data_IF_937305466735
#
_entry.id   IF_937305466735
#
_cell.length_a   1.000
_cell.length_b   1.000
_cell.length_c   1.000
_cell.angle_alpha   90.00
_cell.angle_beta   90.00
_cell.angle_gamma   90.00
#
_symmetry.space_group_name_H-M   'P 1'
#
loop_
_entity.id
_entity.type
_entity.pdbx_description
1 polymer ?
#
# COMPACT_ATOMS: atom_id res chain seq x y z
N UNK A 1 -0.26 -23.76 -9.31
CA UNK A 1 0.27 -22.55 -8.78
C UNK A 1 -0.29 -21.44 -9.93
N UNK A 2 -0.41 -20.25 -9.20
CA UNK A 2 -1.27 -19.18 -10.22
C UNK A 2 0.72 -18.69 -10.93
N UNK A 3 0.42 -18.98 -11.95
CA UNK A 3 1.40 -18.39 -13.38
C UNK A 3 1.49 -17.34 -13.36
N UNK A 4 1.80 -16.17 -12.66
CA UNK A 4 1.66 -14.95 -12.77
C UNK A 4 2.96 -14.85 -13.00
N UNK A 5 3.11 -13.71 -14.29
CA UNK A 5 4.37 -12.80 -14.56
C UNK A 5 4.38 -11.28 -13.89
N UNK A 6 5.72 -10.87 -13.78
CA UNK A 6 5.94 -9.76 -13.76
C UNK A 6 5.91 -8.74 -14.78
N UNK A 7 5.01 -7.84 -15.20
CA UNK A 7 5.54 -7.08 -16.41
C UNK A 7 7.02 -6.24 -16.14
N UNK A 8 7.84 -6.11 -16.72
CA UNK A 8 9.13 -5.64 -16.27
C UNK A 8 9.23 -4.42 -17.57
N UNK A 9 8.70 -4.49 -18.52
CA UNK A 9 9.02 -3.47 -19.48
C UNK A 9 7.81 -1.91 -18.90
N UNK A 10 7.40 -2.51 -17.97
CA UNK A 10 6.17 -1.50 -17.48
C UNK A 10 6.17 -0.66 -16.47
N UNK A 11 5.61 0.51 -15.94
CA UNK A 11 5.89 1.05 -14.84
C UNK A 11 5.75 0.38 -13.69
N UNK A 12 6.87 0.95 -12.74
CA UNK A 12 6.53 0.20 -11.21
C UNK A 12 6.55 1.64 -10.15
N UNK A 13 5.78 1.30 -9.42
CA UNK A 13 5.81 2.49 -7.89
C UNK A 13 6.99 1.74 -7.08
N UNK A 14 7.71 2.79 -6.36
CA UNK A 14 8.40 2.62 -5.25
C UNK A 14 7.60 3.62 -3.78
N UNK A 15 7.49 2.52 -2.81
CA UNK A 15 6.73 3.53 -1.49
C UNK A 15 7.11 2.94 -0.80
N UNK A 16 8.00 3.56 0.50
CA UNK A 16 8.90 2.90 1.40
C UNK A 16 9.27 1.71 1.74
N UNK A 17 9.11 0.65 2.19
CA UNK A 17 9.33 -0.86 1.96
C UNK A 17 9.12 -1.64 0.95
N UNK A 18 8.50 -1.27 -0.21
CA UNK A 18 8.10 -1.97 -1.14
C UNK A 18 7.74 -1.34 -2.67
N UNK A 19 8.74 -2.09 -3.59
CA UNK A 19 8.03 -1.98 -4.84
C UNK A 19 6.97 -2.69 -5.34
N UNK A 20 6.08 -2.06 -6.07
CA UNK A 20 4.93 -2.73 -6.73
C UNK A 20 4.99 -2.43 -8.49
N UNK A 21 4.85 -4.06 -8.33
CA UNK A 21 4.97 -4.21 -10.22
C UNK A 21 3.49 -4.75 -10.93
N UNK A 22 3.49 -4.24 -12.09
CA UNK A 22 2.13 -4.86 -12.40
C UNK A 22 2.27 -6.53 -13.40
N UNK A 23 1.32 -7.07 -13.06
CA UNK A 23 1.33 -8.44 -13.78
C UNK A 23 0.88 -7.93 -14.82
N UNK A 24 2.15 -8.90 -15.63
CA UNK A 24 1.55 -9.03 -17.66
C UNK A 24 0.22 -9.54 -18.11
N UNK A 25 -0.55 -9.19 -18.62
CA UNK A 25 -1.71 -9.26 -18.84
C UNK A 25 -3.04 -8.96 -17.87
N UNK A 26 -2.32 -8.44 -17.05
CA UNK A 26 -4.19 -7.54 -15.51
C UNK A 26 -3.62 -6.25 -15.03
N UNK A 27 -4.37 -5.55 -15.67
CA UNK A 27 -4.97 -4.12 -15.77
C UNK A 27 -5.11 -3.59 -13.85
N UNK A 28 -5.52 -4.81 -12.68
CA UNK A 28 -6.13 -4.67 -12.38
C UNK A 28 -5.25 -5.09 -10.35
N UNK A 29 -4.16 -5.83 -10.96
CA UNK A 29 -3.42 -6.53 -10.26
C UNK A 29 -2.19 -6.38 -10.32
N UNK A 30 -1.24 -6.48 -9.22
CA UNK A 30 0.31 -5.63 -9.13
C UNK A 30 0.62 -7.27 -7.84
N UNK A 31 2.24 -7.01 -8.16
CA UNK A 31 2.79 -7.74 -7.52
C UNK A 31 3.62 -6.69 -6.40
N UNK A 32 3.26 -6.81 -4.87
CA UNK A 32 4.38 -6.34 -4.14
C UNK A 32 5.17 -6.91 -3.15
N UNK A 33 6.56 -6.41 -4.02
CA UNK A 33 7.64 -6.62 -3.92
C UNK A 33 8.25 -6.12 -2.24
N UNK A 34 9.11 -6.96 -1.42
CA UNK A 34 9.94 -6.76 -0.42
C UNK A 34 11.44 -7.33 -0.10
N UNK A 35 12.06 -6.43 0.63
CA UNK A 35 13.47 -7.06 0.78
C UNK A 35 13.88 -8.05 1.25
N UNK A 36 12.70 -8.37 2.20
CA UNK A 36 12.74 -9.70 2.38
C UNK A 36 11.05 -10.43 3.03
N UNK A 37 11.27 -11.78 3.52
CA UNK A 37 9.92 -12.66 3.28
C UNK A 37 9.38 -12.41 4.48
N UNK A 38 10.16 -11.91 5.76
CA UNK A 38 9.40 -11.74 6.58
C UNK A 38 8.73 -10.13 6.38
N UNK A 39 9.07 -9.08 6.16
CA UNK A 39 8.84 -8.06 5.83
C UNK A 39 7.34 -8.32 4.87
N UNK A 40 7.35 -9.41 3.96
CA UNK A 40 6.27 -9.38 2.83
C UNK A 40 5.34 -10.19 3.43
N UNK A 41 5.42 -11.07 4.79
CA UNK A 41 4.53 -11.87 5.13
C UNK A 41 3.81 -11.14 6.12
N UNK A 42 4.58 -9.92 7.02
CA UNK A 42 3.99 -9.22 8.05
C UNK A 42 3.09 -7.99 6.90
N UNK A 43 3.20 -7.31 6.02
CA UNK A 43 2.31 -6.46 5.20
C UNK A 43 1.61 -7.26 4.44
N UNK A 44 1.77 -8.27 4.03
CA UNK A 44 0.68 -9.31 3.88
C UNK A 44 -0.63 -9.49 4.97
N UNK A 45 -0.32 -9.58 6.02
CA UNK A 45 -0.94 -9.96 7.12
C UNK A 45 -1.88 -8.65 7.61
N UNK A 46 -1.48 -7.63 7.61
CA UNK A 46 -1.96 -6.45 7.81
C UNK A 46 -2.70 -6.33 7.10
N UNK A 47 -2.32 -6.33 5.68
CA UNK A 47 -3.60 -5.43 4.32
C UNK A 47 -4.71 -6.89 4.31
N UNK A 48 -4.43 -8.02 4.89
CA UNK A 48 -5.58 -9.01 4.73
C UNK A 48 -6.78 -8.71 5.73
N UNK A 49 -5.80 -8.31 6.97
CA UNK A 49 -7.03 -7.51 7.93
C UNK A 49 -7.24 -6.45 7.68
N UNK A 50 -6.80 -5.30 7.12
CA UNK A 50 -7.28 -4.09 6.51
C UNK A 50 -8.56 -4.23 5.38
N UNK A 51 -8.36 -5.26 4.21
CA UNK A 51 -8.98 -5.34 3.42
C UNK A 51 -10.40 -5.96 3.48
N UNK A 52 -10.43 -7.05 4.60
CA UNK A 52 -11.34 -6.77 5.38
C UNK A 52 -12.78 -5.66 5.48
N UNK A 53 -11.89 -5.08 5.84
CA UNK A 53 -13.06 -3.93 5.94
C UNK A 53 -13.10 -2.76 4.89
N UNK A 54 -12.39 -3.02 3.71
CA UNK A 54 -12.33 -2.08 2.07
C UNK A 54 -11.09 -1.34 2.76
N UNK A 55 -10.51 -1.33 3.76
CA UNK A 55 -9.66 -0.27 4.18
C UNK A 55 -8.01 -0.24 3.37
N UNK A 56 -7.87 -1.70 3.09
CA UNK A 56 -6.65 -1.39 1.86
C UNK A 56 -7.08 -2.36 0.54
N UNK A 57 -6.15 -2.68 -0.31
CA UNK A 57 -6.57 -3.40 -1.78
C UNK A 57 -6.59 -4.99 -1.04
N UNK A 58 -7.49 -5.55 -2.17
CA UNK A 58 -7.32 -7.63 -1.18
C UNK A 58 -6.11 -8.03 -1.90
N UNK A 59 -5.68 -9.06 -1.10
CA UNK A 59 -4.49 -9.95 -1.13
C UNK A 59 -5.10 -10.70 -1.67
N UNK A 60 -4.32 -11.60 -3.41
CA UNK A 60 -4.57 -12.27 -4.46
C UNK A 60 -3.89 -13.57 -4.30
N UNK A 61 -3.04 -13.69 -3.29
CA UNK A 61 -2.29 -14.77 -3.21
C UNK A 61 -0.95 -14.84 -1.74
N UNK A 62 -0.68 -16.12 -1.33
CA UNK A 62 0.62 -16.37 -0.42
C UNK A 62 1.51 -15.64 -0.60
N UNK A 63 2.55 -15.48 0.45
CA UNK A 63 3.88 -14.42 0.19
C UNK A 63 4.47 -15.47 -0.50
N UNK A 64 5.03 -15.34 -1.80
CA UNK A 64 5.61 -15.93 -2.80
C UNK A 64 6.37 -14.97 -3.88
N UNK A 65 7.42 -16.04 -4.69
CA UNK A 65 8.38 -15.25 -5.25
C UNK A 65 7.53 -15.47 -7.00
N UNK A 66 8.11 -14.36 -7.84
CA UNK A 66 7.18 -14.70 -9.22
C UNK A 66 8.79 -14.73 -9.99
N UNK A 67 8.45 -15.03 -11.70
CA UNK A 67 9.50 -14.82 -12.72
C UNK A 67 8.79 -13.49 -13.13
N UNK A 68 9.94 -12.72 -13.92
CA UNK A 68 9.76 -11.68 -14.54
C UNK A 68 8.97 -12.06 -15.82
N UNK A 69 8.74 -11.67 -16.86
CA UNK A 69 8.44 -11.45 -18.03
C UNK A 69 9.68 -11.19 -19.14
N UNK A 70 9.70 -11.75 -19.91
CA UNK A 70 10.88 -11.38 -21.03
C UNK A 70 10.58 -10.25 -21.54
N UNK A 71 11.87 -9.58 -21.01
CA UNK A 71 11.59 -7.99 -21.48
C UNK A 71 12.75 -8.17 -22.88
N UNK A 72 11.71 -6.87 -24.00
CA UNK A 72 12.59 -6.96 -25.01
C UNK A 72 13.75 -6.26 -25.12
N UNK A 73 14.51 -5.44 -23.89
CA UNK A 73 15.69 -5.38 -23.73
C UNK A 73 16.66 -5.91 -23.51
N UNK A 74 16.47 -7.58 -22.42
CA UNK A 74 17.37 -8.97 -22.97
C UNK A 74 18.23 -8.98 -21.64
N UNK A 75 17.77 -8.11 -20.50
CA UNK A 75 18.13 -8.16 -18.77
C UNK A 75 17.05 -8.13 -18.13
N UNK A 76 16.62 -9.33 -17.70
CA UNK A 76 15.54 -9.27 -16.36
C UNK A 76 16.24 -10.60 -15.22
N UNK A 77 16.20 -9.76 -13.93
CA UNK A 77 16.04 -10.90 -13.36
C UNK A 77 15.26 -12.61 -13.60
N UNK A 78 16.00 -13.64 -13.32
CA UNK A 78 15.17 -14.99 -13.79
C UNK A 78 13.39 -14.60 -12.32
N UNK A 79 13.95 -14.23 -11.57
CA UNK A 79 13.17 -14.52 -10.01
C UNK A 79 13.17 -13.51 -9.04
N UNK A 80 12.17 -12.68 -8.89
CA UNK A 80 11.68 -11.64 -7.82
C UNK A 80 11.88 -12.18 -6.31
N UNK A 81 12.33 -10.70 -5.48
CA UNK A 81 12.03 -11.11 -4.24
C UNK A 81 10.54 -11.49 -3.52
N UNK A 82 10.64 -11.40 -2.75
CA UNK A 82 9.27 -12.20 -1.72
C UNK A 82 8.39 -11.21 -1.87
N UNK A 83 7.33 -11.45 -2.10
CA UNK A 83 6.30 -10.81 -2.37
C UNK A 83 4.95 -11.06 -1.90
N UNK A 84 3.56 -10.55 -2.76
CA UNK A 84 2.35 -10.88 -2.96
C UNK A 84 1.55 -10.52 -3.88
N UNK A 85 0.65 -10.74 -4.97
CA UNK A 85 -0.39 -10.00 -5.84
C UNK A 85 -1.41 -9.92 -4.91
N UNK A 86 -1.65 -8.89 -5.43
CA UNK A 86 -2.69 -7.63 -4.63
C UNK A 86 -3.45 -7.25 -5.93
N UNK A 87 -4.49 -6.93 -5.68
CA UNK A 87 -5.50 -5.49 -6.48
C UNK A 87 -4.33 -4.16 -6.49
N UNK A 88 -3.98 -3.81 -7.67
CA UNK A 88 -3.96 -2.45 -7.58
C UNK A 88 -5.13 -1.55 -7.19
N UNK A 89 -4.00 -0.21 -6.22
CA UNK A 89 -4.76 0.80 -5.85
C UNK A 89 -4.37 1.75 -7.03
N UNK A 90 -5.34 2.91 -7.13
CA UNK A 90 -4.94 3.96 -8.17
C UNK A 90 -4.57 5.06 -7.05
N UNK A 91 -3.50 6.06 -7.63
CA UNK A 91 -3.47 7.57 -7.06
C UNK A 91 -4.11 8.57 -7.36
N UNK A 92 -4.45 9.19 -6.65
CA UNK A 92 -5.14 10.71 -7.14
C UNK A 92 -5.57 11.56 -5.75
N UNK A 93 -6.10 12.37 -5.83
CA UNK A 93 -5.87 13.24 -4.60
C UNK A 93 -6.91 12.90 -3.50
N UNK A 94 -6.44 13.28 -2.62
CA UNK A 94 -7.48 12.20 -1.18
C UNK A 94 -7.25 13.86 -0.45
N UNK A 95 -8.46 14.41 0.35
CA UNK A 95 -8.55 15.20 1.63
C UNK A 95 -8.42 15.28 2.28
N UNK A 96 -7.73 16.04 3.46
CA UNK A 96 -7.51 15.96 4.46
C UNK A 96 -8.12 14.72 5.39
N UNK A 97 -9.56 15.43 5.53
CA UNK A 97 -10.64 14.60 6.00
C UNK A 97 -11.12 13.69 5.50
N UNK A 98 -10.89 13.02 4.48
CA UNK A 98 -10.73 11.44 3.59
C UNK A 98 -9.39 10.65 4.41
N UNK A 99 -7.73 11.10 5.01
CA UNK A 99 -7.10 10.53 5.22
C UNK A 99 -7.34 10.34 6.46
N UNK A 100 -7.96 11.63 7.56
CA UNK A 100 -7.85 11.35 8.33
C UNK A 100 -9.64 10.11 8.97
N UNK A 101 -10.18 10.23 8.41
CA UNK A 101 -11.21 9.16 8.05
C UNK A 101 -10.88 7.60 7.66
N UNK A 102 -10.01 7.67 6.97
CA UNK A 102 -9.38 6.21 6.61
C UNK A 102 -8.09 6.10 7.81
N UNK A 103 -7.91 6.87 8.60
CA UNK A 103 -6.37 6.64 9.48
C UNK A 103 -7.87 6.27 11.29
N UNK A 104 -8.75 7.26 11.13
CA UNK A 104 -9.51 6.49 12.49
C UNK A 104 -10.67 5.73 12.45
N UNK A 105 -11.06 5.19 10.43
CA UNK A 105 -11.16 3.77 10.57
C UNK A 105 -10.67 2.14 10.58
N UNK A 106 -9.06 2.44 10.40
CA UNK A 106 -7.91 1.39 10.71
C UNK A 106 -7.98 1.35 12.27
N UNK A 107 -7.86 2.60 12.88
CA UNK A 107 -7.88 2.16 14.42
C UNK A 107 -9.38 1.92 14.97
N UNK A 108 -10.47 2.27 14.66
CA UNK A 108 -11.51 1.48 15.18
C UNK A 108 -11.96 0.15 14.64
N UNK A 109 -11.10 -0.30 13.80
CA UNK A 109 -11.77 -1.62 12.86
C UNK A 109 -10.73 -2.87 12.99
N UNK A 110 -9.27 -1.91 13.31
CA UNK A 110 -8.38 -3.00 13.33
C UNK A 110 -6.79 -2.86 14.53
N UNK A 111 -7.59 -1.96 15.40
CA UNK A 111 -6.65 -1.43 16.45
C UNK A 111 -4.78 -1.23 16.26
N UNK A 112 -5.28 -0.52 14.63
CA UNK A 112 -3.60 -0.40 13.89
C UNK A 112 -3.87 1.07 14.14
N UNK A 113 -2.31 1.82 14.11
CA UNK A 113 -1.98 3.15 13.66
C UNK A 113 -0.89 3.79 12.91
N UNK A 114 -2.23 4.16 12.10
CA UNK A 114 -1.67 4.42 10.18
C UNK A 114 -0.64 5.45 10.37
N UNK A 115 0.64 5.88 10.91
CA UNK A 115 1.92 7.30 11.51
C UNK A 115 2.16 7.74 9.72
N UNK A 116 2.30 6.60 8.80
CA UNK A 116 2.77 7.20 7.84
C UNK A 116 1.62 7.10 6.03
N UNK A 117 1.04 7.93 6.73
CA UNK A 117 -0.02 8.53 5.93
C UNK A 117 0.04 9.41 4.82
N UNK A 118 1.34 9.23 4.35
CA UNK A 118 1.19 10.21 3.30
C UNK A 118 0.69 10.10 2.20
N UNK A 119 0.20 11.33 1.19
CA UNK A 119 -0.14 10.87 0.11
C UNK A 119 0.03 9.90 -1.02
N UNK A 120 1.18 9.37 -0.51
CA UNK A 120 2.15 8.16 -1.52
C UNK A 120 1.72 7.42 -1.18
N UNK A 121 1.42 6.50 0.18
CA UNK A 121 0.84 5.64 1.17
C UNK A 121 -0.77 5.42 0.82
N UNK A 122 -1.70 6.49 0.67
CA UNK A 122 -2.96 6.39 0.33
C UNK A 122 -2.97 6.05 -1.35
N UNK A 123 -4.48 5.30 -1.40
CA UNK A 123 -5.13 5.66 -2.67
C UNK A 123 -6.20 5.40 -2.58
N UNK A 124 -6.53 4.82 -4.04
CA UNK A 124 -8.04 4.90 -4.25
C UNK A 124 -8.32 2.97 -4.90
N UNK A 125 -9.49 2.60 -4.41
CA UNK A 125 -9.91 1.01 -5.17
C UNK A 125 -11.46 1.27 -5.40
N UNK A 126 -11.90 0.83 -6.63
CA UNK A 126 -12.95 1.18 -6.85
C UNK A 126 -14.23 -0.04 -5.90
N UNK A 127 -14.91 -0.08 -5.52
CA UNK A 127 -15.78 -0.72 -4.74
C UNK A 127 -17.42 -0.18 -4.88
N UNK A 128 -17.86 -1.79 -5.97
CA UNK A 128 -19.36 -1.14 -6.21
C UNK A 128 -19.85 -0.01 -7.03
N UNK A 129 -18.53 0.05 -7.62
CA UNK A 129 -18.63 1.64 -8.59
C UNK A 129 -18.36 2.86 -7.90
N UNK A 130 -18.16 2.52 -6.44
CA UNK A 130 -17.70 3.97 -5.66
C UNK A 130 -16.30 4.21 -5.47
N UNK A 131 -15.71 5.00 -5.20
CA UNK A 131 -14.14 5.03 -4.67
C UNK A 131 -14.42 5.10 -3.20
N UNK A 132 -13.41 4.11 -2.62
CA UNK A 132 -12.51 4.41 -1.54
C UNK A 132 -11.11 4.14 -1.32
N UNK A 133 -11.29 5.30 -0.44
CA UNK A 133 -9.98 5.97 0.11
C UNK A 133 -9.51 4.32 1.08
N UNK A 134 -7.89 4.24 0.28
CA UNK A 134 -7.42 2.83 1.18
C UNK A 134 -5.67 3.00 1.10
N UNK A 135 -5.32 2.58 2.44
CA UNK A 135 -3.70 2.48 2.89
C UNK A 135 -2.96 0.97 1.90
N UNK A 136 -2.22 1.72 1.28
CA UNK A 136 -1.92 1.12 0.02
C UNK A 136 -0.59 0.57 1.01
N UNK A 137 0.36 1.43 2.01
CA UNK A 137 1.52 1.06 2.58
C UNK A 137 1.67 0.40 3.44
N UNK A 138 1.61 -1.15 3.59
CA UNK A 138 1.26 -1.78 4.95
C UNK A 138 2.22 -2.74 5.41
N UNK A 139 3.24 -2.08 5.21
CA UNK A 139 4.70 -2.28 5.88
C UNK A 139 5.03 -1.67 7.53
N UNK A 140 5.66 -2.54 7.97
CA UNK A 140 5.78 -2.50 9.81
C UNK A 140 5.90 -0.96 9.83
N UNK A 141 6.65 -0.47 9.23
CA UNK A 141 7.11 1.33 9.89
C UNK A 141 6.10 2.30 9.35
N UNK A 142 5.14 1.81 8.27
CA UNK A 142 3.82 2.46 8.06
C UNK A 142 2.96 2.57 9.83
N UNK A 143 2.95 1.80 10.49
CA UNK A 143 2.55 1.75 11.63
C UNK A 143 3.16 1.63 12.89
N UNK A 144 4.52 2.20 12.74
CA UNK A 144 5.57 2.85 13.81
C UNK A 144 5.00 4.13 14.13
N UNK A 145 5.27 5.03 14.86
CA UNK A 145 5.37 6.16 15.46
C UNK A 145 6.25 6.59 15.46
N UNK A 146 7.50 6.71 15.19
CA UNK A 146 8.32 7.62 13.90
C UNK A 146 7.65 8.23 13.02
N UNK A 147 7.01 7.24 12.02
CA UNK A 147 6.72 7.44 10.49
C UNK A 147 5.77 8.57 10.80
N UNK A 148 6.15 9.56 11.97
CA UNK A 148 4.76 10.28 12.04
C UNK A 148 4.51 11.76 10.26
N UNK A 149 3.77 10.95 9.61
CA UNK A 149 3.57 11.95 8.42
C UNK A 149 3.49 13.57 8.65
N UNK A 150 2.44 13.69 9.73
CA UNK A 150 1.78 14.82 9.99
C UNK A 150 1.97 15.54 10.84
N UNK A 151 3.33 15.26 12.12
CA UNK A 151 3.49 15.72 13.43
C UNK A 151 2.45 16.22 14.33
N UNK A 152 2.01 15.26 14.06
CA UNK A 152 0.76 15.56 14.94
C UNK A 152 0.94 14.50 16.44
N UNK A 153 0.35 14.79 17.27
CA UNK A 153 0.38 13.85 18.65
C UNK A 153 -0.43 12.18 18.20
N UNK A 154 -1.45 12.24 17.47
CA UNK A 154 -2.03 11.35 17.07
C UNK A 154 -1.97 11.08 15.55
N UNK A 155 -2.19 10.22 14.72
CA UNK A 155 -1.69 9.93 13.49
C UNK A 155 -2.96 10.73 12.43
N UNK A 156 -2.24 11.26 11.80
CA UNK A 156 -3.69 12.21 10.93
C UNK A 156 -3.19 13.00 10.33
N UNK A 157 -4.17 13.81 9.86
CA UNK A 157 -3.84 16.15 9.76
C UNK A 157 -4.41 16.11 10.26
N UNK A 158 -5.50 15.85 11.24
CA UNK A 158 -6.24 16.11 12.13
C UNK A 158 -5.62 16.81 13.84
N UNK A 159 -5.35 17.51 14.10
CA UNK A 159 -5.08 17.95 15.44
C UNK A 159 -6.13 17.94 16.60
N UNK A 160 -5.40 16.36 17.35
CA UNK A 160 -6.20 16.31 18.77
C UNK A 160 -6.75 17.20 19.72
N UNK A 161 -5.96 18.42 19.86
CA UNK A 161 -6.07 19.14 20.86
C UNK A 161 -7.09 20.32 20.16
N UNK A 162 -6.75 21.57 19.10
CA UNK A 162 -7.63 21.99 18.61
C UNK A 162 -8.78 21.89 17.33
N UNK A 163 -8.67 20.42 17.27
CA UNK A 163 -9.42 19.55 15.81
C UNK A 163 -9.50 20.58 14.39
N UNK A 164 -8.31 21.22 14.30
CA UNK A 164 -8.28 21.85 13.25
C UNK A 164 -7.22 20.81 12.39
N UNK A 165 -7.78 20.51 10.60
CA UNK A 165 -6.76 19.81 9.82
C UNK A 165 -5.43 20.76 9.41
N UNK A 166 -4.08 20.13 9.54
CA UNK A 166 -2.89 21.29 9.44
C UNK A 166 -2.08 20.67 7.94
N UNK A 167 -1.17 21.83 7.32
CA UNK A 167 -0.12 20.93 6.53
C UNK A 167 0.94 20.55 6.57
N UNK A 168 1.37 19.49 7.53
CA UNK A 168 2.62 19.77 8.32
C UNK A 168 3.57 18.94 7.04
N UNK A 169 3.10 17.91 6.40
CA UNK A 169 3.81 16.87 5.53
C UNK A 169 4.53 17.36 5.10
N UNK A 170 5.83 17.46 5.77
CA UNK A 170 6.90 17.71 5.04
C UNK A 170 7.52 16.43 3.88
N UNK A 171 7.40 16.86 2.94
CA UNK A 171 7.75 15.57 1.27
C UNK A 171 9.35 15.33 1.49
N UNK A 172 9.58 14.81 2.15
CA UNK A 172 11.01 13.73 2.13
C UNK A 172 11.02 13.22 0.66
#
# INVERSE_FOLDING_TARGET
MNDYLINNDDWFHEGGSAQLYPILNYDSIGFKEFSSKKKAEYARKVQLKLSKFDLAPKVLSKTIKLKYAQSVEGWNPEISGWGFVTELAQHGTVSYRQIQNLVDKIWSKAALKFWDCHYSNIGYIKRKGKPKVVCIDTGKESFDGYANAWSNPDPGPKCCYCLKYECNCTDY
#
